data_IF_991774997391
#
_entry.id   IF_991774997391
#
_cell.length_a   1.000
_cell.length_b   1.000
_cell.length_c   1.000
_cell.angle_alpha   90.00
_cell.angle_beta   90.00
_cell.angle_gamma   90.00
#
_symmetry.space_group_name_H-M   'P 1'
#
loop_
_entity.id
_entity.type
_entity.pdbx_description
1 polymer ?
#
# COMPACT_ATOMS: atom_id res chain seq x y z
N UNK A 1 -37.03 -16.55 14.07
CA UNK A 1 -35.69 -16.57 13.11
C UNK A 1 -35.40 -17.80 11.85
N UNK A 2 -35.18 -17.46 10.76
CA UNK A 2 -34.83 -18.57 9.82
C UNK A 2 -33.29 -18.81 9.69
N UNK A 3 -34.00 -20.66 10.12
CA UNK A 3 -32.52 -21.42 10.38
C UNK A 3 -32.00 -21.87 9.21
N UNK A 4 -32.74 -21.66 8.16
CA UNK A 4 -32.40 -22.55 6.87
C UNK A 4 -31.77 -20.80 5.76
N UNK A 5 -30.76 -21.03 5.06
CA UNK A 5 -30.40 -20.23 4.10
C UNK A 5 -31.48 -20.13 2.78
N UNK A 6 -31.25 -19.18 2.34
CA UNK A 6 -32.31 -19.27 1.24
C UNK A 6 -31.90 -19.87 0.25
N UNK A 7 -32.28 -20.70 -0.55
CA UNK A 7 -32.23 -21.57 -1.89
C UNK A 7 -31.24 -20.63 -2.87
N UNK A 8 -30.65 -21.52 -3.74
CA UNK A 8 -29.52 -21.00 -4.85
C UNK A 8 -30.56 -20.11 -6.13
N UNK A 9 -31.54 -20.95 -5.85
CA UNK A 9 -32.45 -20.23 -7.18
C UNK A 9 -33.20 -18.70 -6.71
N UNK A 10 -33.73 -18.77 -5.40
CA UNK A 10 -34.12 -17.30 -4.63
C UNK A 10 -32.71 -16.05 -4.35
N UNK A 11 -31.60 -16.51 -4.15
CA UNK A 11 -30.61 -16.09 -4.39
C UNK A 11 -29.70 -15.07 -5.83
N UNK A 12 -30.17 -16.21 -6.78
CA UNK A 12 -29.98 -15.75 -8.09
C UNK A 12 -30.78 -14.98 -8.51
N UNK A 13 -32.11 -15.20 -8.18
CA UNK A 13 -33.60 -14.26 -8.83
C UNK A 13 -33.61 -12.49 -8.26
N UNK A 14 -33.11 -12.57 -6.78
CA UNK A 14 -32.82 -11.57 -5.96
C UNK A 14 -31.87 -10.51 -6.65
N UNK A 15 -30.68 -11.48 -6.88
CA UNK A 15 -29.76 -10.62 -7.73
C UNK A 15 -29.93 -10.06 -9.19
N UNK A 16 -30.95 -11.15 -9.88
CA UNK A 16 -31.12 -10.45 -11.50
C UNK A 16 -32.36 -9.38 -11.45
N UNK A 17 -33.32 -9.29 -10.12
CA UNK A 17 -34.47 -8.49 -10.29
C UNK A 17 -33.79 -7.31 -10.18
N UNK A 18 -32.77 -7.27 -9.30
CA UNK A 18 -31.82 -6.05 -8.75
C UNK A 18 -30.95 -5.30 -9.36
N UNK A 19 -30.70 -6.09 -10.50
CA UNK A 19 -29.32 -5.73 -11.57
C UNK A 19 -30.06 -3.93 -12.09
N UNK A 20 -28.60 -3.65 -11.62
CA UNK A 20 -28.61 -2.80 -12.61
C UNK A 20 -27.86 -1.87 -14.03
N UNK A 21 -28.53 -1.73 -14.84
CA UNK A 21 -28.25 -1.83 -15.97
C UNK A 21 -26.79 -0.65 -16.92
N UNK A 22 -27.11 0.29 -15.84
CA UNK A 22 -26.06 1.64 -16.02
C UNK A 22 -24.69 1.29 -15.60
N UNK A 23 -24.25 2.05 -16.75
CA UNK A 23 -22.78 2.40 -16.10
C UNK A 23 -21.65 1.21 -16.89
N UNK A 24 -22.04 0.33 -17.83
CA UNK A 24 -21.53 -0.10 -18.72
C UNK A 24 -21.09 -0.22 -20.01
N UNK A 25 -20.17 -0.49 -20.51
CA UNK A 25 -19.24 0.26 -21.58
C UNK A 25 -20.37 -0.47 -23.20
N UNK A 26 -20.60 -1.45 -23.06
CA UNK A 26 -21.85 -1.90 -23.99
C UNK A 26 -23.01 -3.01 -23.21
N UNK A 27 -24.09 -3.65 -23.97
CA UNK A 27 -24.60 -4.75 -23.50
C UNK A 27 -24.13 -5.84 -23.52
N UNK A 28 -22.70 -6.14 -24.03
CA UNK A 28 -21.99 -7.33 -24.08
C UNK A 28 -21.37 -7.29 -22.89
N UNK A 29 -20.40 -6.27 -22.72
CA UNK A 29 -20.07 -5.90 -21.12
C UNK A 29 -20.90 -5.87 -20.12
N UNK A 30 -21.82 -5.79 -19.82
CA UNK A 30 -22.90 -5.65 -19.23
C UNK A 30 -23.38 -6.88 -19.20
N UNK A 31 -23.68 -8.03 -20.29
CA UNK A 31 -24.21 -9.33 -20.04
C UNK A 31 -22.84 -9.93 -19.17
N UNK A 32 -21.17 -9.59 -19.16
CA UNK A 32 -20.40 -10.55 -18.79
C UNK A 32 -20.37 -10.01 -17.24
N UNK A 33 -20.94 -8.68 -17.31
CA UNK A 33 -20.63 -8.64 -15.15
C UNK A 33 -21.65 -9.07 -14.43
N UNK A 34 -23.24 -9.81 -15.37
CA UNK A 34 -23.88 -9.99 -14.98
C UNK A 34 -23.75 -11.77 -14.44
N UNK A 35 -23.13 -12.27 -15.88
CA UNK A 35 -22.89 -13.52 -15.53
C UNK A 35 -21.85 -13.80 -14.40
N UNK A 36 -21.03 -13.09 -14.55
CA UNK A 36 -19.56 -13.51 -13.76
C UNK A 36 -19.96 -13.16 -11.99
N UNK A 37 -20.94 -12.43 -11.85
CA UNK A 37 -21.62 -12.22 -9.68
C UNK A 37 -22.56 -12.88 -10.07
N UNK A 38 -23.00 -13.67 -10.93
CA UNK A 38 -23.88 -14.89 -10.91
C UNK A 38 -23.20 -16.21 -10.63
N UNK A 39 -22.04 -16.17 -11.51
CA UNK A 39 -21.02 -16.96 -10.71
C UNK A 39 -20.58 -17.12 -9.35
N UNK A 40 -20.12 -16.32 -8.91
CA UNK A 40 -19.63 -15.91 -7.54
C UNK A 40 -20.35 -16.01 -6.65
N UNK A 41 -22.04 -16.01 -6.86
CA UNK A 41 -23.03 -15.84 -5.95
C UNK A 41 -23.40 -17.65 -5.94
N UNK A 42 -23.19 -18.60 -7.09
CA UNK A 42 -23.59 -19.58 -7.08
C UNK A 42 -22.67 -20.82 -6.40
N UNK A 43 -21.11 -20.17 -6.33
CA UNK A 43 -20.18 -20.57 -5.61
C UNK A 43 -20.19 -19.99 -3.81
N UNK A 44 -20.30 -18.91 -3.67
CA UNK A 44 -20.66 -18.10 -2.49
C UNK A 44 -21.93 -19.54 -1.96
N UNK A 45 -22.83 -19.40 -2.02
CA UNK A 45 -24.56 -19.80 -1.51
C UNK A 45 -23.57 -21.67 -1.21
N UNK A 46 -23.09 -22.57 -2.86
CA UNK A 46 -22.43 -23.34 -2.48
C UNK A 46 -21.58 -23.79 -1.06
N UNK A 47 -20.89 -23.13 -0.94
CA UNK A 47 -19.60 -23.08 -0.15
C UNK A 47 -20.54 -22.77 1.84
N UNK A 48 -21.38 -21.66 1.36
CA UNK A 48 -21.67 -20.98 2.77
C UNK A 48 -23.22 -21.73 3.55
N UNK A 49 -23.71 -22.32 2.54
CA UNK A 49 -25.27 -22.88 2.66
C UNK A 49 -25.19 -24.12 3.56
N UNK A 50 -24.13 -24.29 3.94
CA UNK A 50 -23.79 -26.13 4.99
C UNK A 50 -23.68 -25.83 6.21
N UNK A 51 -23.03 -24.75 6.26
CA UNK A 51 -22.99 -24.43 8.06
C UNK A 51 -23.61 -22.32 8.48
N UNK A 52 -24.48 -22.58 7.35
CA UNK A 52 -25.55 -21.39 7.31
C UNK A 52 -25.69 -20.98 8.84
N UNK A 53 -25.14 -19.85 9.60
CA UNK A 53 -25.74 -19.17 10.94
C UNK A 53 -26.04 -17.72 10.21
N UNK A 54 -26.89 -17.21 10.62
CA UNK A 54 -27.66 -15.85 11.23
C UNK A 54 -26.00 -14.91 12.37
N UNK A 55 -26.12 -13.94 11.19
CA UNK A 55 -25.21 -13.13 11.73
C UNK A 55 -25.55 -12.52 12.97
N UNK A 56 -24.71 -12.07 14.30
CA UNK A 56 -25.30 -10.66 14.99
C UNK A 56 -26.00 -9.30 14.40
N UNK A 57 -25.28 -9.25 13.07
CA UNK A 57 -25.41 -7.61 12.65
C UNK A 57 -24.57 -7.99 11.15
N UNK A 58 -25.72 -7.58 10.08
CA UNK A 58 -25.26 -6.89 8.67
C UNK A 58 -25.77 -5.73 8.60
N UNK A 59 -24.31 -4.79 7.48
CA UNK A 59 -24.59 -3.11 7.74
C UNK A 59 -24.38 -1.94 8.44
N UNK A 60 -23.64 -2.82 9.54
CA UNK A 60 -24.48 -2.29 11.05
C UNK A 60 -23.45 -1.09 11.64
N UNK A 61 -23.69 0.32 10.83
CA UNK A 61 -23.10 1.71 10.90
C UNK A 61 -22.66 1.78 12.36
N UNK A 62 -21.67 2.53 13.04
CA UNK A 62 -21.22 2.73 13.90
C UNK A 62 -21.01 4.05 14.46
N UNK A 63 -20.66 4.48 15.61
CA UNK A 63 -20.78 6.02 16.26
C UNK A 63 -19.64 5.90 17.32
N UNK A 64 -18.47 6.21 17.28
CA UNK A 64 -17.91 5.59 18.42
C UNK A 64 -16.61 6.41 18.63
N UNK A 65 -17.30 7.05 19.86
CA UNK A 65 -16.09 8.13 20.69
C UNK A 65 -15.14 7.51 20.91
N UNK A 66 -13.88 8.51 20.89
CA UNK A 66 -12.51 8.66 20.92
C UNK A 66 -11.79 9.26 21.68
N UNK A 67 -12.81 10.10 22.47
CA UNK A 67 -12.77 11.10 23.30
C UNK A 67 -12.59 12.08 22.81
N UNK A 68 -11.55 12.67 21.70
CA UNK A 68 -11.85 13.78 20.48
C UNK A 68 -12.27 13.88 19.54
N UNK A 69 -12.15 12.82 19.01
CA UNK A 69 -13.22 12.32 17.70
C UNK A 69 -14.29 11.36 17.49
N UNK A 70 -14.77 11.01 17.20
CA UNK A 70 -15.74 10.28 16.67
C UNK A 70 -15.43 9.41 15.30
N UNK A 71 -15.39 8.07 15.79
CA UNK A 71 -15.12 7.43 14.30
C UNK A 71 -17.07 6.69 14.07
N UNK A 72 -16.53 7.24 13.00
CA UNK A 72 -17.76 6.40 12.07
C UNK A 72 -17.87 5.87 10.77
N UNK A 73 -18.43 4.33 11.05
CA UNK A 73 -18.60 3.72 9.68
C UNK A 73 -19.54 2.74 9.30
N UNK A 74 -19.58 1.81 8.67
CA UNK A 74 -20.40 0.59 8.76
C UNK A 74 -19.75 -0.35 8.53
N UNK A 75 -20.18 -1.70 9.47
CA UNK A 75 -19.31 -3.01 9.54
C UNK A 75 -20.29 -4.05 8.52
N UNK A 76 -19.91 -4.68 7.48
CA UNK A 76 -20.78 -5.28 6.90
C UNK A 76 -21.12 -6.39 7.27
N UNK A 77 -20.30 -7.54 8.23
CA UNK A 77 -20.69 -8.26 8.66
C UNK A 77 -19.87 -8.57 9.96
N UNK A 78 -20.97 -9.28 11.19
CA UNK A 78 -20.28 -9.52 12.82
C UNK A 78 -21.16 -10.72 12.76
N UNK A 79 -20.12 -12.40 13.00
CA UNK A 79 -20.76 -12.96 13.38
C UNK A 79 -20.39 -13.41 15.04
N UNK A 80 -20.76 -14.44 15.41
CA UNK A 80 -20.66 -14.55 16.67
C UNK A 80 -20.19 -16.13 16.50
N UNK A 81 -18.59 -15.81 17.48
CA UNK A 81 -17.62 -17.53 17.11
C UNK A 81 -17.97 -18.67 18.61
N UNK A 82 -17.60 -19.69 18.37
CA UNK A 82 -18.58 -20.68 19.69
C UNK A 82 -17.40 -20.57 20.68
N UNK A 83 -16.55 -19.69 20.61
CA UNK A 83 -15.42 -19.56 21.92
C UNK A 83 -16.19 -18.04 22.65
N UNK A 84 -17.61 -17.78 21.99
CA UNK A 84 -18.62 -15.96 22.33
C UNK A 84 -17.94 -14.76 22.09
N UNK A 85 -16.80 -14.72 21.84
CA UNK A 85 -16.34 -13.73 20.70
C UNK A 85 -16.82 -13.22 19.33
N UNK A 86 -16.03 -12.83 18.91
CA UNK A 86 -16.75 -11.86 17.28
C UNK A 86 -16.22 -12.01 16.23
N UNK A 87 -16.32 -12.47 15.09
CA UNK A 87 -15.39 -12.41 13.81
C UNK A 87 -15.99 -10.98 12.83
N UNK A 88 -15.34 -10.50 12.26
CA UNK A 88 -16.32 -9.39 11.10
C UNK A 88 -15.25 -9.92 10.32
N UNK A 89 -16.28 -9.74 9.40
CA UNK A 89 -16.47 -10.35 8.21
C UNK A 89 -16.56 -8.78 7.07
N UNK A 90 -15.24 -8.73 6.22
CA UNK A 90 -15.78 -7.35 5.36
C UNK A 90 -15.46 -7.98 4.37
N UNK A 91 -16.48 -7.82 3.20
CA UNK A 91 -16.34 -7.97 1.52
C UNK A 91 -15.94 -7.42 0.72
N UNK A 92 -14.97 -8.21 0.15
CA UNK A 92 -13.99 -7.29 -1.30
C UNK A 92 -14.43 -8.33 -2.37
N UNK A 93 -14.70 -7.03 -3.51
CA UNK A 93 -15.35 -7.58 -4.89
C UNK A 93 -14.39 -7.01 -5.75
N UNK A 94 -13.36 -6.46 -5.55
CA UNK A 94 -12.16 -5.96 -6.26
C UNK A 94 -11.19 -7.28 -7.02
N UNK A 95 -10.32 -6.96 -7.95
CA UNK A 95 -9.98 -8.52 -8.43
C UNK A 95 -8.47 -8.66 -7.56
N UNK A 96 -8.30 -8.13 -6.73
CA UNK A 96 -6.69 -8.02 -6.22
C UNK A 96 -7.11 -9.31 -4.84
N UNK A 97 -6.41 -9.94 -5.09
CA UNK A 97 -6.12 -10.59 -3.37
C UNK A 97 -5.37 -10.14 -2.77
N UNK A 98 -5.45 -10.34 -1.24
CA UNK A 98 -5.13 -9.15 -0.35
C UNK A 98 -3.71 -10.09 0.01
N UNK A 99 -2.25 -9.73 -0.13
CA UNK A 99 -1.93 -10.45 1.02
C UNK A 99 -1.60 -10.82 2.78
N UNK A 100 -1.29 -11.94 3.48
CA UNK A 100 -1.12 -11.64 4.53
C UNK A 100 -0.58 -10.22 5.59
N UNK A 101 0.43 -9.74 5.01
CA UNK A 101 1.16 -8.58 5.48
C UNK A 101 -0.03 -7.63 5.89
N UNK A 102 -0.20 -7.24 4.34
CA UNK A 102 -1.51 -6.28 3.86
C UNK A 102 -2.89 -6.31 4.95
N UNK A 103 -3.43 -7.87 5.06
CA UNK A 103 -4.36 -7.35 5.74
C UNK A 103 -3.91 -7.31 7.77
N UNK A 104 -2.63 -7.94 8.25
CA UNK A 104 -2.45 -7.74 9.31
C UNK A 104 -2.12 -6.30 9.60
N UNK A 105 -1.70 -5.26 8.72
CA UNK A 105 -1.61 -4.01 8.99
C UNK A 105 -2.53 -3.09 8.56
N UNK A 106 -3.88 -3.67 8.26
CA UNK A 106 -4.90 -3.24 7.71
C UNK A 106 -5.75 -2.47 8.88
N UNK A 107 -5.97 -1.03 8.59
CA UNK A 107 -6.19 0.04 9.05
C UNK A 107 -7.71 -0.07 9.61
N UNK A 108 -8.66 -0.34 8.35
CA UNK A 108 -10.05 -0.52 8.43
C UNK A 108 -10.39 -1.82 8.80
N UNK A 109 -10.06 -2.71 9.12
CA UNK A 109 -9.85 -3.92 9.92
C UNK A 109 -9.88 -3.90 11.66
N UNK A 110 -8.26 -2.58 11.66
CA UNK A 110 -8.69 -2.09 13.40
C UNK A 110 -9.35 -1.52 13.77
N UNK A 111 -9.58 -0.42 12.83
CA UNK A 111 -11.20 0.15 13.21
C UNK A 111 -12.23 0.08 13.46
N UNK A 112 -12.37 -1.17 12.69
CA UNK A 112 -13.27 -2.04 13.14
C UNK A 112 -13.74 -2.96 14.28
N UNK A 113 -12.49 -3.90 14.46
CA UNK A 113 -11.89 -4.01 15.62
C UNK A 113 -12.72 -3.09 17.00
N UNK A 114 -11.99 -2.17 16.68
CA UNK A 114 -11.61 -1.38 18.26
C UNK A 114 -13.61 -1.06 18.29
N UNK A 115 -14.17 -0.65 17.02
CA UNK A 115 -15.95 -0.03 17.35
C UNK A 115 -16.72 -1.59 17.67
N UNK A 116 -16.10 -2.60 17.12
CA UNK A 116 -17.19 -3.76 17.72
C UNK A 116 -16.64 -3.90 18.97
N UNK A 117 -15.57 -4.22 19.56
CA UNK A 117 -15.33 -3.76 20.98
C UNK A 117 -16.20 -3.31 21.62
N UNK A 118 -16.32 -1.62 21.33
CA UNK A 118 -17.13 -0.48 21.67
C UNK A 118 -18.68 -0.87 21.78
N UNK A 119 -19.25 -1.11 20.89
CA UNK A 119 -20.83 -1.75 20.72
C UNK A 119 -21.25 -2.50 21.58
N UNK A 120 -20.47 -3.78 21.07
CA UNK A 120 -20.80 -5.24 21.85
C UNK A 120 -20.54 -5.40 23.18
N UNK A 121 -19.40 -5.03 23.55
CA UNK A 121 -18.34 -5.21 24.94
C UNK A 121 -17.89 -6.47 24.96
N UNK A 122 -17.18 -7.45 23.08
CA UNK A 122 -16.86 -8.49 23.20
C UNK A 122 -15.88 -8.30 22.29
N UNK A 123 -14.59 -8.69 22.25
CA UNK A 123 -13.47 -8.53 21.54
C UNK A 123 -13.88 -9.60 20.26
N UNK A 124 -13.50 -9.36 19.38
CA UNK A 124 -13.30 -9.50 18.09
C UNK A 124 -12.34 -10.06 18.02
N UNK A 125 -12.27 -11.43 18.20
CA UNK A 125 -11.34 -12.91 17.98
C UNK A 125 -10.54 -12.68 16.59
N UNK A 126 -11.39 -12.39 15.90
CA UNK A 126 -10.91 -12.45 14.21
C UNK A 126 -11.61 -11.87 13.21
N UNK A 127 -10.75 -11.44 12.25
CA UNK A 127 -11.18 -9.95 11.24
C UNK A 127 -10.59 -10.76 10.00
N UNK A 128 -11.74 -10.99 8.69
CA UNK A 128 -11.72 -11.69 8.17
C UNK A 128 -11.86 -10.40 6.52
N UNK A 129 -11.05 -10.64 5.80
CA UNK A 129 -11.71 -10.09 4.60
C UNK A 129 -11.97 -11.54 3.62
N UNK A 130 -13.63 -11.11 3.21
CA UNK A 130 -14.10 -12.18 2.25
C UNK A 130 -13.72 -11.94 0.82
N UNK A 131 -12.88 -12.30 -0.05
CA UNK A 131 -13.00 -11.88 -1.38
C UNK A 131 -13.83 -12.73 -2.16
N UNK A 132 -14.68 -11.86 -2.58
CA UNK A 132 -16.17 -12.32 -3.40
C UNK A 132 -15.63 -13.28 -4.69
N UNK A 133 -14.64 -12.87 -5.61
CA UNK A 133 -14.24 -13.00 -6.72
C UNK A 133 -13.58 -14.40 -6.53
N UNK A 134 -12.85 -14.69 -5.64
CA UNK A 134 -12.07 -16.12 -5.41
C UNK A 134 -12.88 -17.12 -4.23
N UNK A 135 -14.16 -16.30 -4.11
CA UNK A 135 -14.62 -16.95 -2.56
C UNK A 135 -13.75 -17.79 -1.51
N UNK A 136 -12.62 -16.76 -1.39
CA UNK A 136 -11.53 -17.10 -0.44
C UNK A 136 -11.28 -16.13 0.83
N UNK A 137 -11.12 -16.78 2.27
CA UNK A 137 -11.48 -15.71 3.19
C UNK A 137 -10.49 -15.49 3.90
N UNK A 138 -9.44 -14.55 4.11
CA UNK A 138 -8.40 -14.08 4.43
C UNK A 138 -8.74 -13.20 6.14
N UNK A 139 -7.71 -14.01 7.20
CA UNK A 139 -7.98 -14.10 8.34
C UNK A 139 -7.09 -13.36 9.23
N UNK A 140 -7.10 -12.71 10.08
CA UNK A 140 -6.48 -11.91 10.75
C UNK A 140 -6.61 -11.65 12.44
N UNK A 141 -6.11 -11.00 13.05
CA UNK A 141 -6.59 -10.89 14.71
C UNK A 141 -5.93 -9.56 14.93
N UNK A 142 -5.98 -8.76 15.72
CA UNK A 142 -5.35 -7.75 16.78
C UNK A 142 -4.79 -7.89 17.78
N UNK A 143 -3.43 -7.38 17.88
CA UNK A 143 -2.79 -8.12 19.37
C UNK A 143 -3.10 -6.42 20.06
N UNK A 144 -3.09 -6.38 21.61
CA UNK A 144 -3.12 -4.80 22.09
C UNK A 144 -2.56 -3.23 21.44
N UNK A 145 -1.12 -3.57 21.36
CA UNK A 145 -0.31 -2.75 20.40
C UNK A 145 -0.45 -2.28 19.39
N UNK A 146 -1.30 -2.97 18.57
CA UNK A 146 -1.58 -2.78 16.83
C UNK A 146 -3.02 -1.62 17.61
N UNK A 147 -3.96 -2.39 18.30
CA UNK A 147 -5.16 -1.06 18.16
C UNK A 147 -4.67 0.00 18.67
N UNK A 148 -3.52 0.20 20.21
CA UNK A 148 -2.72 1.28 20.82
C UNK A 148 -2.32 2.32 19.06
N UNK A 149 -1.57 1.49 18.37
CA UNK A 149 -1.29 2.23 17.16
C UNK A 149 -2.12 3.04 16.21
N UNK A 150 -3.52 1.94 15.93
CA UNK A 150 -4.54 2.40 15.31
C UNK A 150 -4.94 3.65 15.76
N UNK A 151 -4.91 3.63 17.22
CA UNK A 151 -5.73 4.74 18.05
C UNK A 151 -4.35 5.95 17.77
N UNK A 152 -3.60 5.86 17.96
CA UNK A 152 -2.56 6.72 17.71
C UNK A 152 -2.73 7.39 16.35
N UNK A 153 -2.61 6.59 15.34
CA UNK A 153 -2.46 6.99 13.69
C UNK A 153 -3.47 7.99 13.56
N UNK A 154 -4.75 7.94 14.00
CA UNK A 154 -6.43 8.33 14.15
C UNK A 154 -5.95 9.94 15.19
N UNK A 155 -5.52 9.80 15.90
CA UNK A 155 -4.70 11.48 16.76
C UNK A 155 -3.80 12.01 15.48
N UNK A 156 -3.19 11.27 14.93
CA UNK A 156 -1.88 12.56 14.53
C UNK A 156 -2.90 12.59 13.54
N UNK A 157 -4.02 11.69 12.19
CA UNK A 157 -4.37 12.43 11.21
C UNK A 157 -5.70 13.47 11.74
N UNK A 158 -5.79 13.35 13.17
CA UNK A 158 -6.84 14.45 13.57
C UNK A 158 -5.97 15.40 13.91
N UNK A 159 -4.61 15.54 14.50
CA UNK A 159 -4.17 16.66 14.76
C UNK A 159 -3.34 17.30 13.11
N UNK A 160 -3.36 16.65 12.07
CA UNK A 160 -2.68 17.25 11.02
C UNK A 160 -4.19 18.06 10.23
N UNK A 161 -5.35 17.28 10.63
CA UNK A 161 -6.91 18.26 9.94
C UNK A 161 -6.59 19.17 10.63
N UNK A 162 -6.65 19.41 12.15
CA UNK A 162 -7.07 20.81 12.81
C UNK A 162 -6.23 21.57 12.90
N UNK A 163 -4.97 21.15 12.06
CA UNK A 163 -3.47 21.96 11.50
C UNK A 163 -3.79 22.42 10.31
N UNK A 164 -4.61 22.36 9.38
CA UNK A 164 -4.67 22.31 8.17
C UNK A 164 -3.39 22.01 7.58
N UNK A 165 -3.06 20.72 7.84
CA UNK A 165 -1.26 20.08 7.44
C UNK A 165 -1.97 19.46 5.96
N UNK A 166 -2.15 19.46 4.79
CA UNK A 166 -2.02 18.47 4.06
C UNK A 166 -1.46 18.58 2.79
N UNK A 167 -0.36 17.93 2.99
CA UNK A 167 1.01 18.17 2.47
C UNK A 167 0.63 16.71 1.52
N UNK A 168 0.78 16.57 -0.18
CA UNK A 168 0.82 15.92 -0.82
C UNK A 168 1.89 15.13 -0.88
N UNK A 169 1.39 13.80 -0.55
CA UNK A 169 2.28 12.85 -0.61
C UNK A 169 2.20 11.70 -1.71
N UNK A 170 3.00 11.44 -2.36
CA UNK A 170 2.93 10.29 -3.62
C UNK A 170 2.63 9.00 -2.96
N UNK A 171 1.99 8.63 -4.19
CA UNK A 171 1.61 6.86 -3.52
C UNK A 171 1.62 6.50 -5.45
N UNK A 172 0.89 4.86 -5.13
CA UNK A 172 0.99 4.40 -6.52
C UNK A 172 -0.53 4.88 -6.71
N UNK A 173 -1.09 5.45 -6.06
CA UNK A 173 -2.71 5.48 -6.36
C UNK A 173 -2.43 6.99 -7.33
N UNK A 174 -1.47 7.57 -6.85
CA UNK A 174 -1.98 9.25 -7.82
C UNK A 174 -2.15 9.05 -8.94
N UNK A 175 -1.67 7.73 -10.07
CA UNK A 175 -1.52 7.58 -11.11
C UNK A 175 -3.45 7.48 -11.42
N UNK A 176 -4.72 7.48 -10.07
CA UNK A 176 -6.02 7.49 -11.19
C UNK A 176 -6.72 8.54 -9.68
N UNK A 177 -6.01 8.94 -9.89
CA UNK A 177 -6.26 10.66 -8.58
C UNK A 177 -7.23 11.56 -9.45
N UNK A 178 -8.13 12.33 -9.82
CA UNK A 178 -8.72 12.81 -10.26
C UNK A 178 -8.16 14.87 -10.03
N UNK A 179 -7.78 14.74 -9.50
CA UNK A 179 -7.20 16.31 -8.34
C UNK A 179 -5.40 16.49 -9.21
N UNK A 180 -4.98 15.97 -9.98
CA UNK A 180 -3.90 16.11 -10.30
C UNK A 180 -3.88 17.53 -10.89
N UNK A 181 -4.35 18.11 -11.51
CA UNK A 181 -4.96 19.58 -11.78
C UNK A 181 -4.24 20.74 -10.94
N UNK A 182 -4.73 20.44 -9.26
CA UNK A 182 -4.91 21.28 -7.87
C UNK A 182 -3.89 20.39 -6.90
N UNK A 183 -2.87 19.64 -7.52
CA UNK A 183 -1.85 18.81 -6.77
C UNK A 183 -0.80 19.25 -6.65
N UNK A 184 0.27 20.27 -5.72
CA UNK A 184 1.33 20.63 -6.10
C UNK A 184 2.67 19.83 -6.63
N UNK A 185 2.58 18.91 -6.43
CA UNK A 185 3.44 17.38 -7.67
C UNK A 185 2.91 17.29 -9.11
N UNK A 186 1.42 17.77 -9.26
CA UNK A 186 1.77 16.89 -10.32
C UNK A 186 1.17 18.43 -11.55
N UNK A 187 0.29 19.89 -10.79
CA UNK A 187 -0.46 20.43 -11.27
C UNK A 187 0.23 21.23 -13.01
N UNK A 188 1.83 21.34 -12.39
CA UNK A 188 2.71 21.44 -13.64
C UNK A 188 2.52 21.29 -15.05
N UNK A 189 2.49 19.84 -14.56
CA UNK A 189 1.79 18.93 -16.12
C UNK A 189 0.66 19.40 -16.53
N UNK A 190 -0.22 19.81 -16.30
CA UNK A 190 -1.40 20.87 -16.80
C UNK A 190 -1.26 22.21 -17.00
N UNK A 191 -0.37 22.58 -16.30
CA UNK A 191 -0.05 24.13 -17.02
C UNK A 191 0.87 24.81 -18.35
N UNK A 192 1.53 23.38 -18.28
CA UNK A 192 2.25 23.27 -19.44
C UNK A 192 1.58 23.27 -20.64
N UNK A 193 0.42 23.11 -20.71
CA UNK A 193 -0.78 22.34 -22.16
C UNK A 193 -1.14 23.62 -22.34
N UNK A 194 -1.31 24.30 -20.98
CA UNK A 194 -2.23 26.18 -20.96
C UNK A 194 -1.50 26.70 -21.38
N UNK A 195 0.19 26.78 -21.05
CA UNK A 195 0.91 28.10 -21.58
C UNK A 195 2.50 27.75 -22.44
N UNK A 196 2.59 27.34 -23.53
CA UNK A 196 4.11 26.76 -23.95
C UNK A 196 5.06 27.62 -23.51
N UNK A 197 5.03 28.85 -23.06
CA UNK A 197 6.29 29.60 -22.91
C UNK A 197 6.50 29.89 -21.26
N UNK A 198 6.63 29.02 -20.44
CA UNK A 198 7.75 29.56 -18.93
C UNK A 198 8.81 29.56 -19.23
N UNK A 199 8.29 31.08 -18.98
CA UNK A 199 9.60 31.94 -19.18
C UNK A 199 10.04 32.13 -17.49
N UNK A 200 10.82 31.89 -17.14
CA UNK A 200 11.49 32.68 -15.60
C UNK A 200 12.53 33.31 -15.96
N UNK A 201 12.23 34.87 -16.07
CA UNK A 201 13.62 35.89 -16.84
C UNK A 201 13.83 35.61 -18.07
N UNK A 202 14.99 34.98 -18.03
CA UNK A 202 15.19 34.35 -19.31
C UNK A 202 15.44 32.77 -19.60
N UNK A 203 15.16 32.14 -18.84
CA UNK A 203 14.86 30.96 -18.47
C UNK A 203 14.05 30.24 -19.03
N UNK A 204 14.14 29.46 -20.05
CA UNK A 204 12.84 28.38 -20.84
C UNK A 204 12.97 27.30 -20.11
N UNK A 205 12.51 26.87 -19.11
CA UNK A 205 12.27 25.81 -17.94
C UNK A 205 11.49 24.83 -19.14
N UNK A 206 11.02 24.42 -19.74
CA UNK A 206 10.77 22.96 -20.28
C UNK A 206 12.22 22.89 -21.58
N UNK A 207 12.87 23.94 -22.16
CA UNK A 207 14.61 23.57 -23.01
C UNK A 207 15.51 23.16 -21.59
N UNK A 208 15.53 23.93 -20.27
CA UNK A 208 16.44 23.63 -18.98
C UNK A 208 16.07 22.19 -18.62
N UNK A 209 14.66 21.94 -18.50
CA UNK A 209 14.72 20.48 -17.98
C UNK A 209 15.44 19.33 -18.83
N UNK A 210 15.17 19.49 -20.13
CA UNK A 210 15.90 18.81 -21.20
C UNK A 210 17.26 18.72 -21.27
N UNK A 211 17.80 19.98 -21.08
CA UNK A 211 19.31 20.18 -21.01
C UNK A 211 19.86 19.56 -19.78
N UNK A 212 19.27 19.65 -18.93
CA UNK A 212 19.60 19.10 -17.62
C UNK A 212 19.43 17.90 -17.65
N UNK A 213 18.52 17.19 -18.08
CA UNK A 213 18.31 15.82 -17.74
C UNK A 213 19.52 14.89 -18.70
N UNK A 214 19.61 15.55 -19.72
CA UNK A 214 20.63 14.92 -21.38
C UNK A 214 22.27 15.39 -20.72
N UNK A 215 22.66 16.55 -19.66
CA UNK A 215 23.97 16.55 -19.33
C UNK A 215 24.05 15.87 -18.09
N UNK A 216 23.06 15.51 -17.33
CA UNK A 216 23.16 14.25 -16.06
C UNK A 216 23.04 12.65 -16.60
N UNK A 217 22.55 12.43 -18.00
CA UNK A 217 23.33 11.60 -19.01
C UNK A 217 24.47 11.43 -19.17
N UNK A 218 24.80 12.25 -20.14
CA UNK A 218 26.28 12.79 -20.00
C UNK A 218 27.71 12.61 -19.24
N UNK A 219 27.17 13.40 -17.88
CA UNK A 219 27.74 13.12 -16.95
C UNK A 219 27.76 11.25 -16.27
N UNK A 220 26.83 10.84 -16.06
CA UNK A 220 27.17 9.28 -16.11
C UNK A 220 28.05 8.42 -17.12
N UNK A 221 27.58 8.86 -18.17
CA UNK A 221 28.95 8.14 -19.03
C UNK A 221 30.36 8.55 -19.05
N UNK A 222 30.47 9.76 -18.88
CA UNK A 222 31.66 10.04 -18.58
C UNK A 222 32.50 9.57 -17.49
N UNK A 223 32.01 9.47 -16.15
CA UNK A 223 32.32 8.74 -15.38
C UNK A 223 32.62 7.63 -15.37
N UNK A 224 31.71 6.53 -15.78
CA UNK A 224 32.02 5.33 -16.35
C UNK A 224 33.34 5.12 -17.55
N UNK A 225 33.46 5.95 -18.16
CA UNK A 225 34.70 5.83 -19.22
C UNK A 225 35.84 6.29 -18.16
N UNK A 226 35.69 7.23 -16.91
CA UNK A 226 36.66 7.90 -16.42
C UNK A 226 37.28 6.76 -15.15
N UNK A 227 36.06 5.53 -14.77
CA UNK A 227 36.49 5.15 -13.97
C UNK A 227 37.16 3.34 -14.55
N UNK A 228 36.84 3.41 -15.84
CA UNK A 228 37.36 2.30 -17.21
C UNK A 228 39.18 2.91 -16.84
N UNK A 229 39.00 3.93 -17.07
CA UNK A 229 40.59 4.40 -17.51
C UNK A 229 41.48 4.55 -16.59
N UNK A 230 40.46 5.00 -15.20
CA UNK A 230 40.93 4.14 -13.85
C UNK A 230 41.99 3.39 -13.70
N UNK A 231 40.86 2.17 -14.02
CA UNK A 231 41.05 0.99 -13.62
C UNK A 231 42.46 0.50 -14.44
N UNK A 232 42.00 0.90 -15.47
CA UNK A 232 43.02 0.43 -16.75
C UNK A 232 44.93 1.01 -15.90
N UNK A 233 44.62 2.19 -15.21
CA UNK A 233 46.05 2.77 -14.47
C UNK A 233 46.27 2.26 -13.54
N UNK A 234 45.43 1.73 -12.27
CA UNK A 234 45.50 1.03 -11.15
C UNK A 234 45.86 -0.16 -11.89
N UNK A 235 45.65 -1.18 -12.74
CA UNK A 235 46.02 -2.28 -13.60
C UNK A 235 47.96 -2.26 -13.39
N UNK A 236 47.91 -1.19 -14.46
CA UNK A 236 49.72 -0.82 -14.86
C UNK A 236 49.86 -0.71 -13.49
N UNK A 237 49.54 0.14 -12.59
CA UNK A 237 50.86 0.78 -11.14
C UNK A 237 51.14 -0.35 -10.33
N UNK A 238 49.84 -1.17 -10.65
CA UNK A 238 50.00 -2.87 -9.72
C UNK A 238 51.22 -3.48 -10.22
N UNK A 239 50.91 -3.77 -11.77
CA UNK A 239 51.80 -4.68 -12.42
C UNK A 239 53.36 -4.35 -12.22
N UNK A 240 53.51 -2.98 -12.29
CA UNK A 240 54.69 -2.19 -12.45
C UNK A 240 55.35 -1.93 -11.20
N UNK A 241 54.87 -1.88 -10.08
CA UNK A 241 54.74 -1.35 -8.70
C UNK A 241 54.95 -0.11 -8.21
N UNK A 242 54.50 0.72 -9.12
CA UNK A 242 54.74 2.38 -8.76
C UNK A 242 52.76 3.01 -8.32
N UNK A 243 53.18 4.06 -7.70
CA UNK A 243 52.48 4.87 -6.52
C UNK A 243 52.04 6.10 -7.18
N UNK A 244 52.60 6.10 -8.02
CA UNK A 244 52.68 7.72 -8.90
C UNK A 244 52.43 7.44 -10.89
N UNK A 245 51.99 7.51 -11.88
CA UNK A 245 52.07 7.78 -13.26
C UNK A 245 52.30 8.95 -13.47
N UNK A 246 52.86 8.91 -14.85
CA UNK A 246 52.65 10.97 -15.53
C UNK A 246 52.35 10.14 -16.87
N UNK A 247 51.61 11.68 -17.43
CA UNK A 247 51.58 11.90 -18.66
C UNK A 247 52.41 12.74 -19.06
N UNK A 248 52.15 13.30 -20.31
CA UNK A 248 53.02 14.62 -20.64
C UNK A 248 52.70 16.09 -19.99
N UNK A 249 51.59 16.42 -19.09
CA UNK A 249 50.88 17.36 -18.54
C UNK A 249 50.38 17.17 -17.33
N UNK A 250 50.57 15.63 -16.59
CA UNK A 250 49.44 15.44 -16.01
C UNK A 250 50.22 14.01 -15.13
N UNK A 251 49.98 14.37 -13.70
CA UNK A 251 50.29 12.88 -13.00
C UNK A 251 48.76 12.21 -12.28
N UNK A 252 48.53 11.09 -12.00
CA UNK A 252 47.63 10.46 -11.09
C UNK A 252 48.00 9.59 -10.34
N UNK A 253 47.82 9.60 -8.82
CA UNK A 253 48.36 9.22 -7.22
C UNK A 253 47.46 8.27 -7.49
N UNK A 254 48.31 6.82 -6.96
CA UNK A 254 47.17 5.89 -6.75
C UNK A 254 47.42 5.41 -4.98
N UNK A 255 46.44 5.68 -4.00
CA UNK A 255 46.63 5.78 -3.38
C UNK A 255 46.10 3.99 -2.82
N UNK A 256 46.36 3.32 -2.00
CA UNK A 256 45.67 2.32 -1.24
C UNK A 256 45.01 3.31 -0.22
N UNK A 257 43.61 2.97 0.22
CA UNK A 257 43.45 3.32 1.40
C UNK A 257 42.80 1.66 1.97
N UNK A 258 43.30 1.68 3.62
CA UNK A 258 42.84 0.53 4.01
C UNK A 258 41.22 0.97 4.67
N UNK A 259 40.65 0.65 4.06
CA UNK A 259 38.99 0.64 4.95
C UNK A 259 38.89 -0.44 6.01
N UNK A 260 39.03 0.10 7.07
CA UNK A 260 37.84 -0.99 8.35
C UNK A 260 36.48 -0.66 7.85
N UNK A 261 35.97 -1.66 6.85
CA UNK A 261 34.96 -2.39 6.98
C UNK A 261 34.73 -3.47 7.96
N UNK A 262 33.64 -3.86 8.38
CA UNK A 262 33.11 -4.85 9.27
C UNK A 262 32.57 -5.53 8.59
N UNK A 263 33.04 -6.99 8.33
CA UNK A 263 32.04 -8.04 7.48
C UNK A 263 30.73 -7.61 8.32
N UNK A 264 29.21 -7.37 7.53
CA UNK A 264 28.23 -7.60 8.25
C UNK A 264 27.59 -8.67 9.06
N UNK A 265 28.01 -10.18 8.33
CA UNK A 265 28.05 -11.19 9.37
C UNK A 265 28.70 -11.76 10.63
N UNK A 266 29.65 -10.71 10.61
CA UNK A 266 31.07 -10.97 11.88
C UNK A 266 29.89 -9.95 12.87
N UNK A 267 29.78 -8.61 12.96
CA UNK A 267 29.37 -7.80 13.31
C UNK A 267 27.90 -8.16 13.93
N UNK A 268 27.64 -8.53 12.98
CA UNK A 268 26.04 -9.37 13.24
C UNK A 268 26.20 -10.48 14.48
N UNK A 269 27.28 -11.11 14.42
CA UNK A 269 27.51 -12.68 15.51
C UNK A 269 28.17 -11.65 16.46
N UNK A 270 28.60 -10.51 16.41
CA UNK A 270 29.32 -10.30 17.73
C UNK A 270 28.17 -9.38 18.84
N UNK A 271 27.30 -9.11 17.77
CA UNK A 271 26.28 -8.13 18.84
C UNK A 271 25.50 -8.83 19.20
N UNK A 272 25.09 -10.19 18.37
CA UNK A 272 24.06 -10.96 18.97
C UNK A 272 24.68 -12.12 19.94
N UNK A 273 26.18 -12.02 20.32
CA UNK A 273 26.71 -12.77 21.51
C UNK A 273 26.47 -11.57 22.57
N UNK A 274 26.71 -10.54 22.34
CA UNK A 274 26.30 -9.43 23.61
C UNK A 274 24.68 -8.64 23.80
N UNK A 275 23.74 -9.68 23.01
CA UNK A 275 22.48 -9.36 22.54
C UNK A 275 21.79 -8.04 22.86
N UNK A 276 22.90 -7.45 21.82
CA UNK A 276 22.91 -5.72 21.34
C UNK A 276 22.10 -5.62 19.88
N UNK A 277 22.38 -6.34 19.12
CA UNK A 277 21.95 -6.75 17.58
C UNK A 277 20.39 -5.90 17.31
N UNK A 278 19.92 -5.71 18.01
CA UNK A 278 18.44 -5.61 18.01
C UNK A 278 18.10 -4.00 18.61
N UNK A 279 19.23 -3.76 19.00
CA UNK A 279 19.56 -2.46 19.22
C UNK A 279 20.26 -1.30 17.48
N UNK A 280 20.45 -2.07 16.97
CA UNK A 280 21.32 -1.50 15.73
C UNK A 280 20.29 -1.36 14.43
N UNK A 281 19.13 -2.45 14.52
CA UNK A 281 17.75 -2.04 13.46
C UNK A 281 16.89 -0.18 13.88
#
# INVERSE_FOLDING_TARGET
MFTTPPTLDELLNYYEENWESEGYKSKRDEKKHLELGKKILEEFHKINSKDYKIPIAVERSFNVDLDRIILTGIIDRVDKLPSGNLEIIDYKSGKRLPSIKELDEDLQLSIYHIAAEKIWGILPEKLTIYHLRSNTTFSTHRKPDQIKKTIEIVFDVLNDIEKRKFEAKESPLCSFCDFHQFCPEFAHKYEIEESPQMILGEVNIPESIKDYVQTKEKIKELNVKANEIGDAIIRYCEDKGFSRVYGEKYSVTISKVEKKGYEEDEVKKLLEDEDLWQNVL
#
